data_IF_975906185566
#
_entry.id   IF_975906185566
#
_cell.length_a   1.000
_cell.length_b   1.000
_cell.length_c   1.000
_cell.angle_alpha   90.00
_cell.angle_beta   90.00
_cell.angle_gamma   90.00
#
_symmetry.space_group_name_H-M   'P 1'
#
loop_
_entity.id
_entity.type
_entity.pdbx_description
1 polymer ?
#
# COMPACT_ATOMS: atom_id res chain seq x y z
N UNK A 1 -4.78 -9.69 15.88
CA UNK A 1 -4.43 -8.18 15.56
C UNK A 1 -3.07 -8.42 14.49
N UNK A 2 -3.22 -7.93 13.75
CA UNK A 2 -2.23 -7.69 12.32
C UNK A 2 -1.88 -6.47 12.03
N UNK A 3 -0.09 -6.33 11.57
CA UNK A 3 0.21 -5.15 10.65
C UNK A 3 0.24 -5.82 9.26
N UNK A 4 -0.46 -4.37 8.51
CA UNK A 4 -0.19 -4.13 6.66
C UNK A 4 0.45 -3.12 6.52
N UNK A 5 1.29 -3.14 6.14
CA UNK A 5 2.14 -2.40 5.29
C UNK A 5 2.02 -2.27 3.41
N UNK A 6 1.11 -0.97 3.21
CA UNK A 6 1.08 -1.18 1.57
C UNK A 6 1.52 -0.20 0.97
N UNK A 7 2.90 -0.85 -0.17
CA UNK A 7 3.47 0.21 -0.68
C UNK A 7 3.03 0.31 -2.36
N UNK A 8 2.80 1.53 -2.25
CA UNK A 8 1.81 2.04 -3.81
C UNK A 8 2.51 2.65 -4.62
N UNK A 9 2.19 3.03 -5.82
CA UNK A 9 2.89 3.92 -7.14
C UNK A 9 1.61 5.40 -6.34
N UNK A 10 2.32 6.75 -6.53
CA UNK A 10 1.19 7.57 -5.97
C UNK A 10 0.07 7.80 -6.92
N UNK A 11 0.07 7.18 -7.89
CA UNK A 11 -0.79 7.33 -8.54
C UNK A 11 -2.15 6.48 -8.38
N UNK A 12 -2.42 5.37 -7.08
CA UNK A 12 -3.12 4.92 -6.58
C UNK A 12 -3.66 5.32 -5.26
N UNK A 13 -3.34 6.69 -4.75
CA UNK A 13 -3.03 7.76 -3.65
C UNK A 13 -5.15 7.45 -3.71
N UNK A 14 -5.85 8.05 -4.42
CA UNK A 14 -7.08 8.12 -4.10
C UNK A 14 -7.89 6.51 -3.74
N UNK A 15 -8.09 5.39 -4.75
CA UNK A 15 -8.05 4.39 -4.36
C UNK A 15 -7.29 3.42 -3.35
N UNK A 16 -6.27 3.95 -2.49
CA UNK A 16 -6.23 3.41 -1.13
C UNK A 16 -7.07 4.47 -0.42
N UNK A 17 -6.83 5.65 -0.28
CA UNK A 17 -7.78 6.64 1.02
C UNK A 17 -9.12 6.37 0.87
N UNK A 18 -9.98 5.88 -0.08
CA UNK A 18 -11.69 5.61 -0.17
C UNK A 18 -11.25 3.88 0.68
N UNK A 19 -10.29 3.00 0.17
CA UNK A 19 -10.16 1.68 0.78
C UNK A 19 -10.66 1.88 2.53
N UNK A 20 -9.22 2.55 2.85
CA UNK A 20 -9.18 2.95 4.24
C UNK A 20 -10.30 3.50 4.70
N UNK A 21 -10.99 4.37 4.15
CA UNK A 21 -12.36 4.98 4.40
C UNK A 21 -13.35 3.89 4.65
N UNK A 22 -13.59 3.54 3.52
CA UNK A 22 -15.19 2.82 3.73
C UNK A 22 -14.40 1.38 4.39
N UNK A 23 -13.36 0.54 4.37
CA UNK A 23 -13.55 -0.74 5.50
C UNK A 23 -13.58 -0.11 6.81
N UNK A 24 -13.46 1.43 7.36
CA UNK A 24 -13.29 1.66 8.23
C UNK A 24 -11.86 1.88 9.19
N UNK A 25 -10.83 2.07 8.53
CA UNK A 25 -9.52 2.09 8.89
C UNK A 25 -9.31 3.36 9.37
N UNK A 26 -8.93 3.76 10.65
CA UNK A 26 -9.26 5.79 10.80
C UNK A 26 -8.01 5.23 11.47
N UNK A 27 -7.17 4.62 11.98
CA UNK A 27 -5.46 5.03 12.40
C UNK A 27 -4.75 4.36 11.64
N UNK A 28 -3.82 5.16 11.10
CA UNK A 28 -3.09 4.54 9.79
C UNK A 28 -1.71 5.70 10.39
N UNK A 29 -0.17 5.07 9.43
CA UNK A 29 0.92 6.27 9.42
C UNK A 29 1.10 6.25 7.82
N UNK A 30 1.10 7.46 7.43
CA UNK A 30 1.50 7.60 5.94
C UNK A 30 3.11 8.20 5.67
N UNK A 31 3.96 7.61 4.91
CA UNK A 31 5.13 8.04 4.29
C UNK A 31 4.75 8.29 2.89
N UNK A 32 5.47 9.84 2.35
CA UNK A 32 5.43 10.06 0.98
C UNK A 32 6.61 9.89 0.84
N UNK A 33 6.73 10.01 -0.52
CA UNK A 33 8.27 10.18 -1.34
C UNK A 33 9.00 8.68 -1.32
N UNK A 34 8.30 7.62 -1.12
CA UNK A 34 9.09 6.21 -0.97
C UNK A 34 9.66 5.89 -2.12
N UNK A 35 10.70 5.46 -2.30
CA UNK A 35 11.45 5.02 -3.63
C UNK A 35 11.79 3.57 -3.83
N UNK A 36 10.99 2.95 -4.94
CA UNK A 36 11.57 1.32 -4.51
C UNK A 36 11.48 1.43 -6.11
N UNK A 37 11.66 -0.07 -6.08
CA UNK A 37 11.96 -1.27 -7.39
C UNK A 37 11.46 -2.18 -7.20
N UNK A 38 9.94 -2.08 -7.55
CA UNK A 38 8.97 -3.28 -7.65
C UNK A 38 9.33 -4.89 -7.35
N UNK A 39 9.98 -5.00 -9.12
CA UNK A 39 10.99 -6.43 -9.42
C UNK A 39 12.32 -6.07 -9.94
N UNK A 40 13.21 -6.86 -10.39
CA UNK A 40 14.18 -6.85 -11.14
C UNK A 40 14.64 -6.13 -12.51
N UNK A 41 12.87 -5.92 -12.96
CA UNK A 41 12.51 -5.76 -14.47
C UNK A 41 11.61 -4.28 -14.46
N UNK A 42 11.94 -4.28 -13.60
CA UNK A 42 10.57 -2.59 -12.99
C UNK A 42 11.16 -1.57 -12.97
N UNK A 43 10.55 -0.50 -13.53
CA UNK A 43 10.88 0.63 -13.75
C UNK A 43 11.34 1.54 -12.54
N UNK A 44 12.13 2.15 -11.60
CA UNK A 44 12.37 2.52 -10.52
C UNK A 44 11.42 3.96 -10.11
N UNK A 45 10.95 3.61 -8.81
CA UNK A 45 10.55 5.15 -8.39
C UNK A 45 11.50 5.96 -7.93
N UNK A 46 11.97 6.76 -8.52
CA UNK A 46 12.78 7.64 -7.50
C UNK A 46 12.37 9.06 -7.14
N UNK A 47 11.32 9.41 -8.09
CA UNK A 47 11.24 11.07 -7.84
C UNK A 47 11.78 12.29 -8.69
N UNK A 48 12.49 11.49 -9.56
CA UNK A 48 13.73 12.32 -10.26
C UNK A 48 12.66 13.08 -11.35
N UNK A 49 13.85 13.56 -12.23
CA UNK A 49 13.20 13.95 -13.46
C UNK A 49 12.90 12.97 -14.65
N UNK A 50 14.14 12.08 -14.49
CA UNK A 50 14.50 11.09 -15.28
C UNK A 50 12.98 9.63 -14.96
N UNK A 51 12.93 10.21 -13.67
CA UNK A 51 11.82 8.51 -12.95
C UNK A 51 10.88 9.45 -11.97
N UNK A 52 9.83 10.21 -13.12
CA UNK A 52 9.32 11.08 -11.81
C UNK A 52 7.90 10.50 -10.74
N UNK A 53 7.75 8.82 -11.62
CA UNK A 53 7.06 8.18 -10.50
C UNK A 53 7.42 7.84 -9.30
N UNK A 54 6.58 8.21 -8.41
CA UNK A 54 7.42 8.09 -6.52
C UNK A 54 6.37 7.28 -6.01
N UNK A 55 6.69 6.27 -4.96
CA UNK A 55 6.05 5.45 -4.14
C UNK A 55 5.45 6.48 -3.07
N UNK A 56 4.19 5.81 -2.76
CA UNK A 56 3.48 6.36 -0.93
C UNK A 56 3.55 4.12 -0.40
N UNK A 57 3.56 4.98 1.17
CA UNK A 57 3.49 3.44 2.14
C UNK A 57 2.37 3.87 3.10
N UNK A 58 1.45 2.90 3.47
CA UNK A 58 1.00 3.10 4.51
C UNK A 58 1.35 1.71 5.59
N UNK A 59 1.18 2.48 6.74
CA UNK A 59 1.01 0.96 7.60
C UNK A 59 -0.15 1.46 8.64
N UNK A 60 -0.50 0.24 8.67
CA UNK A 60 -1.89 -0.02 9.67
C UNK A 60 -1.70 -0.86 10.42
N UNK A 61 -2.53 -1.09 11.24
CA UNK A 61 -2.84 -2.05 12.90
C UNK A 61 -3.86 -2.87 12.58
N UNK A 62 -4.37 -3.66 12.35
CA UNK A 62 -6.01 -3.56 12.12
C UNK A 62 -6.55 -5.57 12.98
N UNK A 63 -7.51 -5.59 12.99
CA UNK A 63 -7.93 -7.18 13.56
C UNK A 63 -7.87 -8.08 12.70
N UNK A 64 -7.92 -9.20 12.95
CA UNK A 64 -7.48 -10.06 11.84
C UNK A 64 -8.91 -10.40 10.82
N UNK A 65 -9.84 -10.58 11.45
CA UNK A 65 -11.00 -10.44 10.28
C UNK A 65 -11.71 -9.42 9.26
N UNK A 66 -10.72 -8.20 9.46
CA UNK A 66 -10.39 -7.11 8.10
C UNK A 66 -9.70 -7.64 7.13
N UNK A 67 -8.32 -8.53 7.48
CA UNK A 67 -7.14 -8.47 6.37
C UNK A 67 -7.86 -8.78 5.50
N UNK A 68 -8.40 -10.02 4.45
CA UNK A 68 -8.93 -10.62 3.74
C UNK A 68 -9.57 -9.82 2.84
N UNK A 69 -10.63 -8.84 3.36
CA UNK A 69 -11.24 -7.68 2.81
C UNK A 69 -10.04 -6.83 1.95
N UNK A 70 -9.15 -6.14 3.04
CA UNK A 70 -7.94 -5.87 2.81
C UNK A 70 -7.46 -5.61 0.95
N UNK A 71 -6.35 -7.34 1.49
CA UNK A 71 -5.99 -7.61 0.57
C UNK A 71 -6.45 -8.16 -0.70
N UNK A 72 -8.21 -8.35 -0.75
CA UNK A 72 -8.97 -8.99 -1.98
C UNK A 72 -8.86 -7.54 -2.88
N UNK A 73 -9.10 -6.06 -2.09
CA UNK A 73 -8.90 -4.59 -2.62
C UNK A 73 -8.03 -4.20 -3.05
N UNK A 74 -6.94 -4.75 -2.86
CA UNK A 74 -5.45 -4.53 -3.04
C UNK A 74 -5.44 -5.09 -3.98
N UNK A 75 -5.44 -6.60 -4.09
CA UNK A 75 -5.23 -7.26 -5.23
C UNK A 75 -6.12 -7.08 -6.67
N UNK A 76 -7.63 -6.68 -6.28
CA UNK A 76 -8.46 -5.92 -7.12
C UNK A 76 -7.67 -4.35 -8.25
N UNK A 77 -7.44 -3.68 -7.25
CA UNK A 77 -6.43 -2.61 -7.85
C UNK A 77 -5.32 -2.52 -8.87
N UNK A 78 -4.49 -3.63 -8.26
CA UNK A 78 -3.64 -4.67 -9.09
C UNK A 78 -3.68 -4.68 -10.31
N UNK A 79 -4.69 -5.44 -10.15
CA UNK A 79 -5.47 -6.34 -11.74
C UNK A 79 -6.07 -5.29 -12.98
N UNK A 80 -6.22 -4.15 -12.35
CA UNK A 80 -7.44 -3.43 -12.89
C UNK A 80 -5.67 -2.34 -13.72
N UNK A 81 -4.63 -2.21 -13.07
CA UNK A 81 -3.59 -1.46 -13.90
C UNK A 81 -2.25 -2.02 -13.12
N UNK A 82 -2.11 -3.51 -14.00
CA UNK A 82 -0.31 -3.85 -13.17
C UNK A 82 0.40 -3.16 -13.52
N UNK A 83 0.64 -2.39 -14.37
CA UNK A 83 1.59 -1.68 -14.55
C UNK A 83 2.31 -0.06 -13.73
N UNK A 84 0.95 -0.38 -13.10
CA UNK A 84 1.07 1.01 -11.55
C UNK A 84 1.76 0.17 -10.32
N UNK A 85 2.77 0.30 -9.72
CA UNK A 85 2.62 -0.83 -8.87
C UNK A 85 2.26 -0.39 -7.40
N UNK A 86 2.06 -1.91 -7.11
CA UNK A 86 1.01 -2.02 -5.68
C UNK A 86 1.35 -3.32 -4.78
N UNK A 87 1.84 -3.31 -3.72
CA UNK A 87 1.91 -4.54 -2.74
C UNK A 87 1.87 -3.91 -1.44
N UNK A 88 1.14 -5.14 -0.83
CA UNK A 88 0.78 -5.47 0.58
C UNK A 88 1.54 -6.41 1.29
N UNK A 89 2.38 -6.29 2.55
CA UNK A 89 2.27 -7.37 3.38
C UNK A 89 2.12 -7.61 4.47
N UNK A 90 1.50 -8.90 5.20
CA UNK A 90 0.71 -8.45 6.63
C UNK A 90 1.72 -9.61 7.57
N UNK A 91 2.03 -9.22 8.97
CA UNK A 91 2.65 -9.63 9.38
C UNK A 91 1.86 -9.71 11.00
N UNK A 92 2.26 -10.58 11.92
CA UNK A 92 1.45 -10.64 13.36
C UNK A 92 2.19 -9.21 14.23
N UNK A 93 1.15 -9.03 15.11
CA UNK A 93 1.86 -8.11 16.21
C UNK A 93 1.66 -8.70 17.84
N UNK A 94 2.43 -8.76 18.26
CA UNK A 94 2.43 -9.94 19.20
C UNK A 94 2.62 -8.68 20.43
N UNK A 95 2.52 -7.79 20.15
CA UNK A 95 1.96 -6.52 21.80
C UNK A 95 2.00 -4.88 21.10
N UNK A 96 1.38 -4.45 21.60
CA UNK A 96 1.17 -3.25 21.38
C UNK A 96 0.94 -2.39 22.95
N UNK A 97 1.35 -1.13 22.82
CA UNK A 97 1.27 -0.23 23.93
C UNK A 97 -0.15 1.08 23.62
#
# INVERSE_FOLDING_TARGET
MKAIMIVYNQAHTEKIEYMLDKLGIKGYSLWENVQGRGTSSGVPHLGTHAWPEINKSVITVVDDEIVDSILNTIKKIDEINDEVGIRAFVWDVLKTV
#
